data_IF_505916516465
#
_entry.id   IF_505916516465
#
_cell.length_a   1.000
_cell.length_b   1.000
_cell.length_c   1.000
_cell.angle_alpha   90.00
_cell.angle_beta   90.00
_cell.angle_gamma   90.00
#
_symmetry.space_group_name_H-M   'P 1'
#
loop_
_entity.id
_entity.type
_entity.pdbx_description
1 polymer ?
#
# COMPACT_ATOMS: atom_id res chain seq x y z
N UNK A 1 -14.28 14.19 12.83
CA UNK A 1 -14.21 13.43 11.56
C UNK A 1 -12.77 13.57 11.53
N UNK A 2 -11.93 14.38 12.46
CA UNK A 2 -10.28 14.55 12.55
C UNK A 2 -9.65 13.16 12.93
N UNK A 3 -10.52 12.65 13.87
CA UNK A 3 -9.91 11.01 14.69
C UNK A 3 -9.93 9.71 13.26
N UNK A 4 -11.05 9.95 12.56
CA UNK A 4 -11.20 8.97 11.53
C UNK A 4 -10.01 9.43 10.61
N UNK A 5 -9.66 10.10 10.28
CA UNK A 5 -8.84 11.01 9.30
C UNK A 5 -7.77 10.54 9.74
N UNK A 6 -7.00 10.72 11.14
CA UNK A 6 -6.08 10.34 11.98
C UNK A 6 -5.76 8.51 11.50
N UNK A 7 -6.53 8.16 12.37
CA UNK A 7 -6.66 6.42 11.39
C UNK A 7 -6.70 6.10 10.33
N UNK A 8 -7.25 6.43 8.89
CA UNK A 8 -7.32 6.26 7.77
C UNK A 8 -5.59 6.50 7.27
N UNK A 9 -5.02 7.63 8.23
CA UNK A 9 -3.51 8.03 7.99
C UNK A 9 -2.19 6.42 8.11
N UNK A 10 -2.62 6.40 9.76
CA UNK A 10 -2.13 5.40 10.12
C UNK A 10 -2.38 4.01 9.78
N UNK A 11 -3.69 3.37 9.39
CA UNK A 11 -4.09 2.42 8.51
C UNK A 11 -3.33 2.49 7.28
N UNK A 12 -3.29 3.41 6.97
CA UNK A 12 -2.52 3.84 5.57
C UNK A 12 -0.87 3.34 5.95
N UNK A 13 -0.06 3.53 6.75
CA UNK A 13 1.11 3.10 7.11
C UNK A 13 1.37 1.61 7.19
N UNK A 14 0.53 1.31 7.87
CA UNK A 14 0.43 -0.31 7.82
C UNK A 14 0.98 -0.88 7.01
N UNK A 15 2.04 -1.99 6.70
CA UNK A 15 2.33 -2.70 5.54
C UNK A 15 0.79 -3.47 5.45
N UNK A 16 0.37 -3.97 6.15
CA UNK A 16 -0.96 -5.52 5.55
C UNK A 16 -2.28 -4.27 4.76
N UNK A 17 -2.57 -2.82 5.58
CA UNK A 17 -3.33 -2.17 5.00
C UNK A 17 -3.50 -1.73 4.39
N UNK A 18 -2.02 -0.66 4.03
CA UNK A 18 -2.15 0.91 2.97
C UNK A 18 -3.27 1.04 2.00
N UNK A 19 -3.50 1.46 0.85
CA UNK A 19 -4.32 1.74 -0.15
C UNK A 19 -5.79 0.95 0.27
N UNK A 20 -5.43 -0.27 0.40
CA UNK A 20 -6.42 -1.69 -0.10
C UNK A 20 -7.33 -1.47 0.57
N UNK A 21 -7.06 -1.08 2.03
CA UNK A 21 -8.12 -1.52 3.26
C UNK A 21 -8.18 0.01 3.69
N UNK A 22 -7.36 1.27 3.26
CA UNK A 22 -7.94 2.43 4.28
C UNK A 22 -9.41 3.30 3.70
N UNK A 23 -8.80 2.53 1.86
CA UNK A 23 -9.99 3.66 1.14
C UNK A 23 -11.37 2.94 1.44
N UNK A 24 -11.66 1.36 1.51
CA UNK A 24 -13.12 1.04 1.92
C UNK A 24 -13.32 1.15 3.43
N UNK A 25 -12.73 1.04 4.37
CA UNK A 25 -12.71 1.40 5.28
C UNK A 25 -13.30 2.89 5.62
N UNK A 26 -12.51 3.78 4.81
CA UNK A 26 -12.95 5.76 4.55
C UNK A 26 -14.36 5.60 4.58
N UNK A 27 -14.83 4.85 3.25
CA UNK A 27 -15.98 5.22 2.53
C UNK A 27 -17.05 4.80 2.81
N UNK A 28 -16.91 3.37 3.40
CA UNK A 28 -18.19 2.58 3.69
C UNK A 28 -18.78 2.89 4.82
N UNK A 29 -20.20 3.46 5.48
CA UNK A 29 -20.64 3.43 6.82
C UNK A 29 -20.79 2.02 7.27
N UNK A 30 -20.69 0.97 7.00
CA UNK A 30 -20.96 -0.36 7.77
C UNK A 30 -20.17 -1.44 8.17
N UNK A 31 -20.49 -2.46 8.99
CA UNK A 31 -19.34 -3.32 9.06
C UNK A 31 -18.17 -3.81 8.07
N UNK A 32 -17.10 -3.77 8.03
CA UNK A 32 -15.89 -4.24 7.04
C UNK A 32 -15.69 -5.79 7.40
N UNK A 33 -15.94 -6.96 7.28
CA UNK A 33 -15.81 -7.86 7.13
C UNK A 33 -14.09 -8.60 6.79
N UNK A 34 -13.89 -9.29 7.39
CA UNK A 34 -12.08 -9.68 6.84
C UNK A 34 -11.01 -8.84 6.15
N UNK A 35 -10.84 -7.61 7.84
CA UNK A 35 -9.90 -6.75 8.10
C UNK A 35 -8.78 -7.64 8.47
N UNK A 36 -7.79 -7.41 7.70
CA UNK A 36 -6.52 -8.38 8.41
C UNK A 36 -6.00 -8.30 9.44
N UNK A 37 -5.47 -8.86 10.81
CA UNK A 37 -5.13 -7.96 12.28
C UNK A 37 -6.29 -8.29 13.23
N UNK A 38 -7.46 -7.39 12.60
CA UNK A 38 -8.92 -6.83 13.26
C UNK A 38 -10.20 -7.69 13.55
N UNK A 39 -9.89 -8.67 12.11
CA UNK A 39 -11.09 -9.25 11.62
C UNK A 39 -12.36 -8.69 11.09
N UNK A 40 -12.79 -7.41 11.79
CA UNK A 40 -13.61 -6.61 11.26
C UNK A 40 -13.66 -5.22 12.22
N UNK A 41 -14.17 -3.91 11.12
CA UNK A 41 -13.62 -2.66 11.35
C UNK A 41 -14.99 -2.24 10.99
N UNK A 42 -15.64 -0.73 11.68
CA UNK A 42 -16.77 0.09 11.15
C UNK A 42 -16.13 0.99 10.18
N UNK A 43 -16.74 1.16 8.94
CA UNK A 43 -16.47 1.89 8.06
C UNK A 43 -16.92 3.75 8.85
N UNK A 44 -16.24 4.59 8.24
CA UNK A 44 -15.76 5.97 8.73
C UNK A 44 -17.07 6.47 8.00
N UNK A 45 -17.69 6.40 6.33
CA UNK A 45 -18.65 6.98 5.47
C UNK A 45 -17.79 8.43 5.59
N UNK A 46 -16.67 8.98 5.12
CA UNK A 46 -16.34 10.14 4.75
C UNK A 46 -16.55 10.41 3.54
N UNK A 47 -16.56 11.69 2.75
CA UNK A 47 -16.38 11.70 2.00
C UNK A 47 -15.24 11.94 0.89
N UNK A 48 -15.94 10.91 -0.02
CA UNK A 48 -14.88 10.52 -1.15
C UNK A 48 -13.37 10.86 -1.57
N UNK A 49 -13.59 12.23 -1.61
CA UNK A 49 -12.82 13.28 -2.66
C UNK A 49 -11.47 13.31 -1.08
N UNK A 50 -12.04 13.39 0.16
CA UNK A 50 -11.32 13.42 1.50
C UNK A 50 -10.81 12.25 1.68
N UNK A 51 -11.28 10.74 1.46
CA UNK A 51 -10.59 9.41 1.67
C UNK A 51 -9.42 9.51 0.27
N UNK A 52 -10.14 9.87 -1.02
CA UNK A 52 -9.02 9.51 -1.85
C UNK A 52 -7.21 10.43 -1.31
N UNK A 53 -7.61 12.10 -1.20
CA UNK A 53 -6.43 12.43 -0.84
C UNK A 53 -6.22 11.80 0.12
N UNK A 54 -6.59 11.94 1.40
CA UNK A 54 -5.46 11.48 2.49
C UNK A 54 -5.16 10.03 2.27
N UNK A 55 -5.65 9.32 2.15
CA UNK A 55 -5.16 7.99 2.08
C UNK A 55 -4.15 7.50 0.58
N UNK A 56 -4.26 8.49 -0.27
CA UNK A 56 -3.40 8.43 -1.39
C UNK A 56 -1.97 9.48 -0.55
N UNK A 57 -2.20 10.49 -0.56
CA UNK A 57 -0.99 11.60 -0.12
C UNK A 57 -0.44 10.52 1.31
N UNK A 58 -1.08 9.99 2.19
CA UNK A 58 -0.93 9.16 3.36
C UNK A 58 0.12 8.34 2.48
N UNK A 59 -0.10 7.52 1.72
CA UNK A 59 0.74 6.34 1.35
C UNK A 59 2.41 7.05 0.31
N UNK A 60 2.20 7.92 -0.28
CA UNK A 60 3.00 8.56 -1.42
C UNK A 60 4.22 8.97 0.07
N UNK A 61 3.72 9.89 0.83
CA UNK A 61 5.06 9.63 1.63
C UNK A 61 5.65 8.83 2.41
N UNK A 62 4.46 7.77 2.73
CA UNK A 62 4.79 6.14 3.55
C UNK A 62 5.56 5.83 2.23
N UNK A 63 5.68 5.31 1.02
CA UNK A 63 6.97 5.18 0.05
C UNK A 63 8.26 5.53 0.09
N UNK A 64 8.17 7.39 0.13
CA UNK A 64 9.10 7.86 0.36
C UNK A 64 9.89 7.47 1.96
N UNK A 65 9.44 7.84 3.03
CA UNK A 65 10.08 7.19 3.97
C UNK A 65 10.02 6.10 4.21
N UNK A 66 9.48 4.83 3.47
CA UNK A 66 9.61 3.41 3.78
C UNK A 66 11.17 3.17 2.66
N UNK A 67 11.35 3.77 1.34
CA UNK A 67 12.34 3.59 1.01
C UNK A 67 13.77 4.02 1.51
N UNK A 68 13.50 5.27 1.98
CA UNK A 68 14.82 6.19 2.64
C UNK A 68 15.25 5.58 3.80
N UNK A 69 14.39 5.31 4.66
CA UNK A 69 14.81 4.30 5.74
C UNK A 69 15.29 3.06 5.54
N UNK A 70 14.93 2.13 4.41
CA UNK A 70 14.83 1.05 3.89
C UNK A 70 16.30 0.15 5.24
N UNK A 71 17.52 0.44 5.35
CA UNK A 71 18.46 0.42 5.61
C UNK A 71 18.23 -0.04 7.09
N UNK A 72 17.63 0.79 7.58
CA UNK A 72 17.39 1.08 9.25
C UNK A 72 16.00 -0.53 9.61
N UNK A 73 15.48 -0.40 8.50
CA UNK A 73 13.96 -1.40 8.58
C UNK A 73 14.31 -2.44 8.40
N UNK A 74 14.94 -2.97 7.21
CA UNK A 74 15.57 -4.25 7.46
C UNK A 74 16.53 -4.90 8.50
N UNK A 75 17.30 -4.03 9.01
CA UNK A 75 18.21 -4.28 10.38
C UNK A 75 17.47 -4.24 11.81
N UNK A 76 15.89 -4.25 11.80
CA UNK A 76 15.10 -4.32 13.06
C UNK A 76 14.43 -5.87 12.33
N UNK A 77 14.10 -6.20 11.21
CA UNK A 77 13.46 -7.70 10.42
C UNK A 77 14.78 -8.70 10.56
N UNK A 78 15.57 -8.07 10.71
CA UNK A 78 16.80 -9.53 10.71
C UNK A 78 17.57 -9.56 11.86
N UNK A 79 17.16 -8.96 13.11
CA UNK A 79 17.34 -9.18 13.83
C UNK A 79 16.32 -10.23 14.85
N UNK A 80 15.18 -10.53 14.42
CA UNK A 80 14.10 -11.16 14.88
C UNK A 80 14.02 -12.59 14.01
N UNK A 81 14.13 -13.43 14.65
CA UNK A 81 13.98 -14.80 13.93
C UNK A 81 12.78 -15.22 12.87
N UNK A 82 11.73 -14.78 13.58
CA UNK A 82 10.50 -14.98 13.09
C UNK A 82 10.11 -13.68 11.78
N UNK A 83 10.28 -12.67 12.53
CA UNK A 83 10.38 -11.37 11.58
C UNK A 83 11.28 -11.73 10.04
N UNK A 84 12.07 -12.41 10.28
CA UNK A 84 13.36 -13.20 9.35
C UNK A 84 13.11 -14.05 8.04
N UNK A 85 11.70 -15.28 8.71
CA UNK A 85 11.14 -15.53 8.14
C UNK A 85 10.41 -15.27 7.41
N UNK A 86 9.21 -14.35 8.20
CA UNK A 86 8.11 -13.42 7.19
C UNK A 86 8.77 -13.02 6.46
N UNK A 87 9.94 -11.86 6.10
CA UNK A 87 11.01 -11.26 5.46
C UNK A 87 10.99 -11.94 4.57
N UNK A 88 11.81 -13.05 4.52
CA UNK A 88 12.32 -14.32 3.37
C UNK A 88 10.99 -14.38 2.61
N UNK A 89 9.98 -14.63 3.02
CA UNK A 89 9.07 -15.13 1.88
C UNK A 89 8.14 -14.06 1.24
N UNK A 90 8.04 -13.00 1.88
CA UNK A 90 7.97 -11.22 1.37
C UNK A 90 8.82 -10.86 0.49
N UNK A 91 10.21 -11.10 0.60
CA UNK A 91 10.62 -10.38 -0.18
C UNK A 91 10.71 -11.29 -1.21
N UNK A 92 11.03 -12.82 -1.61
CA UNK A 92 10.91 -13.62 -2.63
C UNK A 92 9.97 -13.65 -3.35
N UNK A 93 8.72 -13.45 -2.81
CA UNK A 93 7.87 -13.44 -3.86
C UNK A 93 7.29 -11.62 -4.16
N UNK A 94 7.57 -11.06 -3.53
CA UNK A 94 8.05 -9.54 -4.07
C UNK A 94 9.05 -9.68 -5.34
N UNK A 95 10.05 -9.96 -5.27
CA UNK A 95 11.07 -10.25 -6.10
C UNK A 95 10.62 -10.53 -7.63
N UNK A 96 10.23 -11.62 -7.38
CA UNK A 96 9.72 -12.98 -8.36
C UNK A 96 8.59 -12.04 -8.88
N UNK A 97 7.92 -11.39 -8.59
CA UNK A 97 6.74 -10.77 -9.03
C UNK A 97 7.21 -9.56 -9.60
N UNK A 98 7.59 -8.35 -9.26
CA UNK A 98 8.45 -7.15 -9.73
C UNK A 98 9.37 -7.47 -10.56
N UNK A 99 10.74 -7.95 -10.44
CA UNK A 99 11.68 -8.11 -11.07
C UNK A 99 11.67 -8.47 -12.48
N UNK A 100 10.62 -8.96 -13.02
CA UNK A 100 10.64 -8.78 -14.30
C UNK A 100 9.59 -7.84 -15.44
N UNK A 101 9.13 -6.96 -14.31
CA UNK A 101 8.47 -6.38 -14.53
C UNK A 101 9.63 -4.58 -14.47
N UNK A 102 10.39 -4.23 -13.69
CA UNK A 102 11.12 -3.58 -13.14
C UNK A 102 12.51 -3.90 -14.14
N UNK A 103 12.96 -4.76 -14.63
CA UNK A 103 13.98 -5.26 -15.46
C UNK A 103 13.40 -4.83 -17.23
N UNK A 104 12.55 -5.59 -17.49
CA UNK A 104 11.64 -5.03 -18.63
C UNK A 104 11.25 -2.70 -19.25
N UNK A 105 11.09 -2.88 -18.19
CA UNK A 105 10.02 -1.60 -18.15
C UNK A 105 10.42 -0.59 -17.37
N UNK A 106 11.81 -0.34 -16.56
CA UNK A 106 12.15 0.14 -15.21
C UNK A 106 10.97 1.50 -14.29
N UNK A 107 11.03 2.12 -14.92
CA UNK A 107 10.55 3.33 -14.11
C UNK A 107 8.48 2.75 -14.13
N UNK A 108 8.45 2.74 -15.22
CA UNK A 108 6.50 2.05 -15.66
C UNK A 108 6.57 0.47 -14.74
N UNK A 109 7.76 -0.29 -15.24
CA UNK A 109 7.36 -1.53 -14.67
C UNK A 109 7.31 -1.36 -13.04
N UNK A 110 7.99 -0.50 -12.08
CA UNK A 110 8.00 -0.21 -10.94
C UNK A 110 6.80 0.44 -10.33
N UNK A 111 6.46 1.21 -11.35
CA UNK A 111 4.85 1.56 -11.39
C UNK A 111 3.57 0.86 -11.00
N UNK A 112 3.77 -0.24 -12.61
CA UNK A 112 2.74 -0.87 -12.33
C UNK A 112 3.15 -2.02 -11.29
N UNK A 113 4.22 -2.32 -10.98
CA UNK A 113 3.97 -3.48 -9.87
C UNK A 113 3.54 -2.51 -8.72
N UNK A 114 3.52 -1.39 -8.15
CA UNK A 114 3.37 -0.50 -7.06
C UNK A 114 1.67 -0.46 -6.85
N UNK A 115 0.91 -0.25 -8.95
CA UNK A 115 -0.70 0.09 -8.85
C UNK A 115 -0.89 -1.30 -8.74
N UNK A 116 -0.84 -2.69 -8.38
CA UNK A 116 -1.65 -3.73 -8.29
C UNK A 116 -1.96 -3.44 -6.71
N UNK A 117 -3.14 -3.77 -6.66
CA UNK A 117 -3.80 -3.54 -5.40
C UNK A 117 -3.44 -4.60 -5.01
N UNK A 118 -2.95 -6.13 -4.66
CA UNK A 118 -2.74 -7.36 -3.95
C UNK A 118 -1.58 -7.66 -3.21
N UNK A 119 -2.11 -8.25 -2.39
CA UNK A 119 -1.14 -8.75 -1.16
C UNK A 119 0.31 -9.06 -1.73
N UNK A 120 1.30 -8.54 -1.14
CA UNK A 120 2.76 -8.71 -1.70
C UNK A 120 3.21 -7.49 -2.65
N UNK A 121 2.03 -6.83 -2.94
CA UNK A 121 2.83 -5.36 -4.00
C UNK A 121 1.82 -3.90 -3.24
N UNK A 122 2.45 -3.05 -3.81
CA UNK A 122 1.94 -1.76 -2.86
C UNK A 122 3.23 -0.52 -2.74
N UNK A 123 3.45 0.47 -2.18
CA UNK A 123 4.65 1.10 -1.44
C UNK A 123 5.32 0.67 -0.75
N UNK A 124 5.09 -0.10 0.19
CA UNK A 124 6.27 -0.87 1.25
C UNK A 124 6.97 -1.36 0.47
N UNK A 125 6.54 -3.10 -0.20
CA UNK A 125 6.75 -4.04 -1.28
C UNK A 125 7.61 -3.70 -2.22
N UNK A 126 6.88 -2.31 -3.01
CA UNK A 126 7.76 -1.57 -4.21
C UNK A 126 9.34 -0.67 -3.53
N UNK A 127 8.89 -0.25 -1.67
CA UNK A 127 10.30 -0.07 -1.37
C UNK A 127 11.57 -1.08 -1.22
N UNK A 128 10.85 -2.13 -0.71
CA UNK A 128 11.12 -3.07 -0.32
C UNK A 128 12.21 -3.71 -1.66
N UNK A 129 11.82 -3.97 -2.90
CA UNK A 129 12.10 -4.39 -4.25
C UNK A 129 12.97 -3.40 -5.07
N UNK A 130 12.87 -1.91 -4.59
CA UNK A 130 13.18 -0.68 -4.98
C UNK A 130 14.78 -0.49 -4.72
N UNK A 131 14.87 -1.30 -3.10
CA UNK A 131 15.97 -0.93 -2.46
C UNK A 131 16.77 -2.07 -2.71
N UNK A 132 16.27 -3.48 -3.10
CA UNK A 132 17.36 -4.47 -3.40
C UNK A 132 17.62 -4.21 -4.83
N UNK A 133 16.86 -3.84 -5.66
CA UNK A 133 18.01 -3.69 -7.30
C UNK A 133 18.07 -2.61 -7.78
N UNK A 134 18.62 -1.88 -5.95
CA UNK A 134 19.45 -0.15 -6.92
C UNK A 134 18.45 1.12 -7.43
N UNK A 135 16.95 0.81 -7.64
CA UNK A 135 16.35 1.40 -8.17
C UNK A 135 16.90 3.06 -8.83
N UNK A 136 17.37 3.82 -7.11
CA UNK A 136 17.40 5.01 -7.32
C UNK A 136 16.55 5.53 -6.61
N UNK A 137 16.67 6.38 -5.47
CA UNK A 137 15.48 7.39 -4.65
C UNK A 137 14.55 7.92 -5.93
N UNK A 138 14.86 9.01 -7.01
CA UNK A 138 14.36 9.65 -7.75
C UNK A 138 13.66 8.92 -8.92
N UNK A 139 13.90 8.23 -9.08
CA UNK A 139 13.24 7.45 -9.83
C UNK A 139 11.56 6.64 -9.06
N UNK A 140 12.23 6.17 -8.19
CA UNK A 140 11.45 5.19 -6.94
C UNK A 140 10.22 6.00 -6.50
N UNK A 141 10.76 7.19 -6.56
CA UNK A 141 9.79 8.58 -5.58
C UNK A 141 8.72 8.15 -6.66
N UNK A 142 8.80 8.83 -7.93
CA UNK A 142 8.01 9.07 -9.31
C UNK A 142 7.34 7.82 -9.17
N UNK A 143 7.66 7.00 -9.27
CA UNK A 143 7.11 4.82 -9.89
C UNK A 143 5.83 5.16 -8.60
N UNK A 144 6.46 5.70 -7.16
CA UNK A 144 5.72 5.26 -5.94
C UNK A 144 4.57 6.35 -6.29
N UNK A 145 4.29 7.58 -7.06
CA UNK A 145 3.62 8.75 -6.52
C UNK A 145 2.90 7.84 -8.06
N UNK A 146 2.55 7.46 -9.24
CA UNK A 146 2.07 7.11 -10.31
C UNK A 146 1.22 6.01 -9.89
N UNK A 147 2.19 4.75 -9.76
CA UNK A 147 1.60 3.30 -8.57
C UNK A 147 0.18 3.82 -7.60
N UNK A 148 0.72 4.70 -6.77
CA UNK A 148 -0.18 4.77 -5.56
C UNK A 148 -1.81 5.66 -6.44
N UNK A 149 -1.62 6.69 -6.98
CA UNK A 149 -2.57 6.92 -7.96
C UNK A 149 -3.27 5.89 -8.66
N UNK A 150 -2.85 5.08 -9.62
CA UNK A 150 -3.32 4.37 -10.05
C UNK A 150 -4.12 3.36 -9.36
N UNK A 151 -3.14 2.77 -8.07
CA UNK A 151 -3.71 1.66 -6.71
C UNK A 151 -5.19 2.70 -6.49
N UNK A 152 -5.09 3.77 -5.96
CA UNK A 152 -5.80 4.44 -5.20
C UNK A 152 -7.45 4.58 -6.06
N UNK A 153 -7.33 5.08 -7.66
CA UNK A 153 -8.58 4.63 -8.30
C UNK A 153 -8.93 3.70 -8.94
N UNK A 154 -8.04 2.86 -8.60
CA UNK A 154 -8.55 1.39 -9.04
C UNK A 154 -9.50 0.82 -7.65
N UNK A 155 -8.97 0.86 -6.53
CA UNK A 155 -9.32 0.33 -5.11
C UNK A 155 -10.70 1.24 -4.79
N UNK A 156 -10.58 2.59 -5.53
CA UNK A 156 -11.96 3.30 -5.80
C UNK A 156 -12.89 3.13 -6.14
N UNK A 157 -12.71 2.54 -7.41
CA UNK A 157 -13.78 2.07 -8.15
C UNK A 157 -14.12 0.30 -7.82
N UNK A 158 -13.53 -0.17 -7.37
CA UNK A 158 -13.65 -1.69 -6.99
C UNK A 158 -14.67 -1.53 -5.91
N UNK A 159 -14.45 -0.35 -4.77
CA UNK A 159 -15.18 0.12 -3.59
C UNK A 159 -16.23 0.69 -3.91
N UNK A 160 -16.55 1.60 -4.53
CA UNK A 160 -18.03 2.54 -5.37
C UNK A 160 -18.38 1.47 -6.49
N UNK A 161 -18.04 0.67 -6.84
CA UNK A 161 -18.74 -0.27 -8.24
C UNK A 161 -19.33 -1.56 -6.80
N UNK A 162 -18.72 -2.00 -5.74
CA UNK A 162 -19.16 -2.67 -5.14
C UNK A 162 -20.49 -2.02 -4.35
N UNK A 163 -20.16 -1.22 -4.00
CA UNK A 163 -21.53 -0.24 -3.07
C UNK A 163 -22.85 -0.16 -4.03
N UNK A 164 -22.60 0.25 -5.87
CA UNK A 164 -23.58 0.45 -6.23
C UNK A 164 -24.42 -1.35 -6.79
N UNK A 165 -23.90 -2.23 -6.44
CA UNK A 165 -24.27 -3.30 -6.34
C UNK A 165 -24.85 -4.09 -5.08
N UNK A 166 -23.97 -3.73 -4.11
CA UNK A 166 -24.49 -4.45 -2.91
C UNK A 166 -25.37 -4.14 -2.44
N UNK A 167 -25.54 -2.26 -2.35
CA UNK A 167 -26.77 -1.72 -1.10
C UNK A 167 -26.02 -1.44 -0.31
N UNK A 168 -25.38 -1.16 0.56
CA UNK A 168 -25.06 -1.08 2.01
C UNK A 168 -24.30 0.04 1.84
#
# INVERSE_FOLDING_TARGET
MFEKILILIILSWVPVFELRWSIPIGLFSGVIEGVPLVGSMQGFALPLEIVFLVCVGANIILGFLAYFFFDKIIFIFLKVPILKKFYDKIVVRAQKKAYPLVEKYGLIGMSIFIAIPLPGSGSWTGALVGNLLNFGYKRFFIANAIGIIIAGLIVTVISTGAFSLFGF
#
